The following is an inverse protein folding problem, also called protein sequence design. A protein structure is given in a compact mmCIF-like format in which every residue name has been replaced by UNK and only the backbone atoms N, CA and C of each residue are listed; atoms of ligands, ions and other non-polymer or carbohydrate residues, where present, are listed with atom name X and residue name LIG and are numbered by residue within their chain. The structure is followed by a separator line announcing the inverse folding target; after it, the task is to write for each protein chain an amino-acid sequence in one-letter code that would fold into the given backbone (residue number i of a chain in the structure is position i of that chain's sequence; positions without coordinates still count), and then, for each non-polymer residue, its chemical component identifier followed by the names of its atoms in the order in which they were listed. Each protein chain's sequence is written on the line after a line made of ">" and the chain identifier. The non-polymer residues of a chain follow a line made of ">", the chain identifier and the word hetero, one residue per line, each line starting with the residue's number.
data_IF_126318820833
#
_entry.id   IF_126318820833
#
_cell.length_a   1.000
_cell.length_b   1.000
_cell.length_c   1.000
_cell.angle_alpha   90.00
_cell.angle_beta   90.00
_cell.angle_gamma   90.00
#
_symmetry.space_group_name_H-M   'P 1'
#
loop_
_entity.id
_entity.type
_entity.pdbx_description
1 polymer ?
#
# COMPACT_ATOMS: atom_id res chain seq x y z
N UNK A 1 -63.08 8.55 18.12
CA UNK A 1 -61.41 8.59 18.27
C UNK A 1 -60.91 7.83 17.31
N UNK A 2 -60.05 8.77 16.82
CA UNK A 2 -59.05 9.09 15.71
C UNK A 2 -57.51 8.36 15.88
N UNK A 3 -57.52 7.47 15.96
CA UNK A 3 -56.13 6.41 16.06
C UNK A 3 -55.16 6.96 15.08
N UNK A 4 -54.17 7.96 14.81
CA UNK A 4 -53.77 9.25 13.99
C UNK A 4 -52.46 7.40 14.14
N UNK A 5 -52.48 7.53 12.03
CA UNK A 5 -51.47 6.53 12.12
C UNK A 5 -50.13 6.80 11.92
N UNK A 6 -49.59 6.86 13.15
CA UNK A 6 -48.11 7.07 13.41
C UNK A 6 -46.54 5.74 12.29
N UNK A 7 -47.97 4.92 11.86
CA UNK A 7 -46.94 3.57 11.32
C UNK A 7 -46.11 3.95 9.70
N UNK A 8 -46.34 4.98 9.22
CA UNK A 8 -45.25 5.42 7.77
C UNK A 8 -44.00 6.09 8.03
N UNK A 9 -44.19 6.77 9.35
CA UNK A 9 -42.90 7.13 9.74
C UNK A 9 -41.69 6.24 9.74
N UNK A 10 -41.75 4.88 10.99
CA UNK A 10 -40.44 3.95 10.93
C UNK A 10 -40.51 3.50 9.78
N UNK A 11 -41.36 3.42 8.42
CA UNK A 11 -40.78 3.00 6.91
C UNK A 11 -39.66 3.65 6.11
N UNK A 12 -40.31 5.05 6.51
CA UNK A 12 -39.18 6.17 5.75
C UNK A 12 -38.10 6.17 6.31
N UNK A 13 -37.52 5.48 7.68
CA UNK A 13 -36.35 5.94 8.44
C UNK A 13 -35.29 4.70 7.45
N UNK A 14 -36.06 3.24 7.20
CA UNK A 14 -35.22 1.94 7.03
C UNK A 14 -34.81 2.27 5.87
N UNK A 15 -35.34 3.03 4.65
CA UNK A 15 -35.04 2.98 3.24
C UNK A 15 -34.03 4.22 3.02
N UNK A 16 -33.38 4.58 4.08
CA UNK A 16 -32.32 5.35 3.63
C UNK A 16 -31.52 4.90 4.95
N UNK A 17 -30.99 3.31 4.50
CA UNK A 17 -29.07 3.20 4.94
C UNK A 17 -28.85 3.10 3.78
N UNK A 18 -27.28 4.32 3.75
CA UNK A 18 -26.95 4.73 2.71
C UNK A 18 -26.25 3.72 2.44
N UNK A 19 -26.26 2.98 1.38
CA UNK A 19 -25.32 1.89 0.62
C UNK A 19 -24.13 2.25 0.37
N UNK A 20 -23.78 2.33 2.31
CA UNK A 20 -21.73 2.85 2.10
C UNK A 20 -21.29 1.57 1.58
N UNK A 21 -20.60 1.55 0.06
CA UNK A 21 -19.58 0.69 -0.15
C UNK A 21 -18.89 0.49 0.94
N UNK A 22 -19.22 -0.71 1.78
CA UNK A 22 -17.90 -1.25 2.34
C UNK A 22 -16.48 -1.12 1.86
N UNK A 23 -16.28 -0.36 2.02
CA UNK A 23 -15.27 -0.04 1.38
C UNK A 23 -13.84 -1.34 1.92
N UNK A 24 -13.83 -2.27 0.71
CA UNK A 24 -13.18 -3.40 0.68
C UNK A 24 -11.76 -3.24 1.60
N UNK A 25 -11.24 -3.65 2.74
CA UNK A 25 -10.20 -4.28 2.82
C UNK A 25 -9.28 -4.61 1.92
N UNK A 26 -8.66 -4.01 0.91
CA UNK A 26 -7.67 -3.95 0.28
C UNK A 26 -6.62 -4.68 0.15
N UNK A 27 -6.60 -6.04 0.62
CA UNK A 27 -4.96 -6.49 0.72
C UNK A 27 -4.30 -6.29 0.20
N UNK A 28 -3.00 -5.46 0.76
CA UNK A 28 -2.25 -5.01 0.32
C UNK A 28 -1.08 -6.03 0.21
N UNK A 29 -1.31 -6.74 -0.89
CA UNK A 29 -0.45 -7.30 -1.31
C UNK A 29 1.24 -6.83 -1.92
N UNK A 30 2.34 -7.81 -1.78
CA UNK A 30 3.81 -7.88 -2.25
C UNK A 30 4.14 -6.27 -1.72
N UNK A 31 4.19 -6.00 -0.45
CA UNK A 31 4.86 -4.94 0.22
C UNK A 31 6.38 -5.13 0.15
N UNK A 32 6.32 -6.52 0.42
CA UNK A 32 7.93 -6.71 0.55
C UNK A 32 8.58 -7.11 -0.86
N UNK A 33 8.13 -7.23 -1.84
CA UNK A 33 8.80 -7.37 -3.39
C UNK A 33 8.42 -6.22 -4.14
N UNK A 34 9.14 -5.64 -5.05
CA UNK A 34 9.78 -5.05 -6.41
C UNK A 34 10.71 -5.83 -7.25
N UNK A 35 9.57 -5.33 -8.32
CA UNK A 35 10.24 -5.58 -10.12
C UNK A 35 10.84 -4.56 -10.65
N UNK A 36 12.03 -5.02 -10.58
CA UNK A 36 13.32 -4.07 -11.75
C UNK A 36 13.56 -4.54 -12.49
N UNK A 37 13.90 -3.98 -13.93
CA UNK A 37 14.53 -4.21 -15.42
C UNK A 37 16.14 -4.10 -15.09
N UNK A 38 16.87 -5.45 -15.52
CA UNK A 38 17.80 -5.38 -14.95
C UNK A 38 18.59 -5.36 -16.68
N UNK A 39 19.12 -4.05 -16.87
CA UNK A 39 19.17 -3.96 -18.88
C UNK A 39 20.41 -4.88 -19.25
N UNK A 40 21.67 -4.74 -18.21
CA UNK A 40 22.47 -5.63 -18.45
C UNK A 40 23.09 -7.14 -17.60
N UNK A 41 23.55 -8.15 -18.22
CA UNK A 41 24.39 -9.09 -16.86
C UNK A 41 25.08 -8.46 -16.16
N UNK A 42 25.73 -7.63 -15.92
CA UNK A 42 26.94 -6.86 -15.37
C UNK A 42 26.93 -6.97 -13.56
N UNK A 43 28.13 -7.54 -13.16
CA UNK A 43 27.70 -7.09 -11.70
C UNK A 43 27.80 -5.99 -11.01
N UNK A 44 27.85 -4.90 -11.81
CA UNK A 44 27.39 -3.34 -12.00
C UNK A 44 26.03 -3.14 -12.10
N UNK A 45 25.30 -3.89 -12.72
CA UNK A 45 23.66 -3.43 -13.09
C UNK A 45 23.12 -4.25 -12.24
N UNK A 46 23.74 -5.06 -12.30
CA UNK A 46 22.77 -6.33 -10.76
C UNK A 46 23.02 -5.55 -9.19
N UNK A 47 24.01 -4.92 -9.17
CA UNK A 47 23.67 -4.77 -8.02
C UNK A 47 23.31 -3.18 -7.74
N UNK A 48 23.20 -2.17 -8.59
CA UNK A 48 22.22 -0.90 -8.99
C UNK A 48 20.91 -1.45 -8.98
N UNK A 49 20.61 -2.38 -9.89
CA UNK A 49 19.29 -2.99 -9.79
C UNK A 49 18.70 -3.45 -8.65
N UNK A 50 19.64 -4.15 -7.92
CA UNK A 50 19.50 -4.62 -6.53
C UNK A 50 18.95 -3.44 -5.41
N UNK A 51 20.08 -2.27 -5.70
CA UNK A 51 19.58 -1.30 -4.54
C UNK A 51 18.42 -0.79 -5.08
N UNK A 52 17.94 -0.20 -6.31
CA UNK A 52 16.83 0.30 -6.73
C UNK A 52 15.62 -1.01 -5.92
N UNK A 53 15.66 -1.97 -6.36
CA UNK A 53 14.38 -2.49 -5.83
C UNK A 53 14.31 -2.60 -4.29
N UNK A 54 15.65 -2.53 -3.09
CA UNK A 54 15.39 -2.80 -1.70
C UNK A 54 14.75 -1.01 -1.48
N UNK A 55 14.96 -0.10 -2.50
CA UNK A 55 14.60 0.87 -2.28
C UNK A 55 13.08 1.29 -2.78
N UNK A 56 12.52 0.51 -3.62
CA UNK A 56 11.35 0.59 -4.25
C UNK A 56 10.37 -0.07 -3.00
N UNK A 57 11.02 -1.57 -2.39
CA UNK A 57 10.43 -1.78 -1.24
C UNK A 57 10.48 -1.19 0.01
N UNK A 58 11.01 -0.47 0.37
CA UNK A 58 11.25 0.09 1.38
C UNK A 58 10.07 1.40 1.52
N UNK A 59 9.69 2.10 0.52
CA UNK A 59 9.19 3.37 -0.02
C UNK A 59 7.53 2.19 -0.16
N UNK A 60 7.17 1.14 -0.24
CA UNK A 60 5.89 0.79 -0.23
C UNK A 60 5.80 0.48 1.32
N UNK A 61 6.64 0.03 1.90
CA UNK A 61 6.49 -0.38 3.11
C UNK A 61 6.46 0.52 4.14
N UNK A 62 7.23 1.81 3.99
CA UNK A 62 6.83 2.72 4.92
C UNK A 62 6.07 3.88 4.56
N UNK A 63 5.44 3.50 3.39
CA UNK A 63 4.69 4.69 2.90
C UNK A 63 5.15 5.54 2.67
N UNK A 64 6.22 6.29 2.87
CA UNK A 64 6.76 7.42 2.60
C UNK A 64 8.28 7.38 2.09
N UNK A 65 7.75 8.63 0.48
CA UNK A 65 8.89 9.48 -0.94
C UNK A 65 10.52 9.55 0.02
N UNK A 66 10.28 9.67 1.86
CA UNK A 66 11.17 10.27 1.83
C UNK A 66 12.18 9.05 2.82
N UNK A 67 11.77 7.84 2.72
CA UNK A 67 12.43 6.86 2.84
C UNK A 67 13.78 6.36 2.00
N UNK A 68 14.26 7.24 1.41
CA UNK A 68 15.30 7.16 0.20
C UNK A 68 16.32 8.40 1.14
N UNK A 69 15.74 9.38 1.97
CA UNK A 69 16.76 9.74 3.10
C UNK A 69 17.10 9.06 3.86
N UNK A 70 16.57 8.10 4.50
CA UNK A 70 16.62 7.05 5.71
C UNK A 70 18.24 6.53 5.75
N UNK A 71 19.33 6.65 6.71
CA UNK A 71 20.54 6.61 6.56
C UNK A 71 20.73 4.66 6.63
N UNK A 72 19.86 4.31 7.17
CA UNK A 72 19.62 2.89 7.77
C UNK A 72 19.35 2.40 5.98
N UNK A 73 18.36 2.82 5.16
CA UNK A 73 18.02 2.28 3.75
C UNK A 73 19.16 2.79 2.60
N UNK A 74 19.99 4.24 3.20
CA UNK A 74 21.18 4.24 1.91
C UNK A 74 22.24 3.71 2.27
N UNK A 75 22.60 3.04 3.44
CA UNK A 75 23.45 2.14 3.90
C UNK A 75 23.19 0.77 2.78
N UNK A 76 21.99 0.50 3.41
CA UNK A 76 21.87 -0.93 2.68
C UNK A 76 21.87 -1.10 1.18
N UNK A 77 21.56 -0.20 0.37
CA UNK A 77 21.49 0.29 -1.08
C UNK A 77 23.17 0.25 -1.68
N UNK A 78 23.89 0.88 -0.68
CA UNK A 78 25.21 0.90 -1.01
C UNK A 78 26.01 -0.58 -0.86
N UNK A 79 25.78 -1.19 -0.08
CA UNK A 79 26.15 -2.54 0.25
C UNK A 79 24.88 -3.18 0.48
N UNK A 80 24.00 -4.08 -0.69
CA UNK A 80 22.89 -4.40 -0.97
C UNK A 80 23.29 -6.22 -0.64
N UNK A 81 23.90 -6.25 -1.07
CA UNK A 81 24.97 -8.19 -0.99
C UNK A 81 25.07 -8.33 0.22
N UNK A 82 25.04 -7.86 1.49
CA UNK A 82 24.93 -8.04 2.97
C UNK A 82 24.06 -8.38 3.61
N UNK A 83 22.99 -8.70 3.04
CA UNK A 83 21.44 -8.53 3.21
C UNK A 83 20.80 -9.80 2.80
N UNK A 84 22.04 -10.49 1.63
CA UNK A 84 21.29 -11.79 0.89
C UNK A 84 22.27 -13.19 1.35
#
# INVERSE_FOLDING_TARGET
>A
MRVSSLFPLLIGIAAFVPWTPVFAAEEVGNLYEAEVNVLAKGQKDRKEAFGLALLQVAVKVSGSRGASANPVIVEAMESPNRFV
#
